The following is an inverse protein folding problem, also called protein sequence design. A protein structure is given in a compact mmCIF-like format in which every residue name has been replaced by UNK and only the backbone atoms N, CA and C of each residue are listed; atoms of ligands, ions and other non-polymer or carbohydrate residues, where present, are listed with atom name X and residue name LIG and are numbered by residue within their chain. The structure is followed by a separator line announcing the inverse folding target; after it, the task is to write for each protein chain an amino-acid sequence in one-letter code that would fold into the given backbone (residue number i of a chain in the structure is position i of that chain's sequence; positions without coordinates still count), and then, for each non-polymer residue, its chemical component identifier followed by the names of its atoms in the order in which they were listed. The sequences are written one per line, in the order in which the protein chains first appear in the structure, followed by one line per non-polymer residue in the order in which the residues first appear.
data_IF_622706443934
#
_entry.id   IF_622706443934
#
_cell.length_a   1.000
_cell.length_b   1.000
_cell.length_c   1.000
_cell.angle_alpha   90.00
_cell.angle_beta   90.00
_cell.angle_gamma   90.00
#
_symmetry.space_group_name_H-M   'P 1'
#
loop_
_entity.id
_entity.type
_entity.pdbx_description
1 polymer ?
#
# COMPACT_ATOMS: atom_id res chain seq x y z
N UNK A 1 -26.95 34.00 81.48
CA UNK A 1 -26.16 32.79 81.91
C UNK A 1 -26.60 31.65 80.42
N UNK A 2 -25.25 31.99 79.57
CA UNK A 2 -25.07 30.85 78.33
C UNK A 2 -26.29 30.47 77.62
N UNK A 3 -26.09 30.97 76.20
CA UNK A 3 -26.23 29.68 75.34
C UNK A 3 -25.78 30.00 74.19
N UNK A 4 -24.99 29.33 73.55
CA UNK A 4 -24.22 28.62 72.51
C UNK A 4 -25.30 28.36 71.39
N UNK A 5 -24.61 29.12 69.75
CA UNK A 5 -25.42 28.33 69.08
C UNK A 5 -25.36 29.25 67.81
N UNK A 6 -24.43 27.98 66.92
CA UNK A 6 -24.12 28.82 65.33
C UNK A 6 -24.44 29.68 64.42
N UNK A 7 -24.43 30.76 63.96
CA UNK A 7 -24.64 30.55 62.20
C UNK A 7 -23.16 31.24 61.34
N UNK A 8 -23.44 30.44 60.60
CA UNK A 8 -22.54 30.48 59.31
C UNK A 8 -21.62 31.96 58.74
N UNK A 9 -20.51 32.01 58.79
CA UNK A 9 -19.77 32.49 58.23
C UNK A 9 -19.62 32.15 56.24
N UNK A 10 -20.14 32.49 55.31
CA UNK A 10 -19.46 31.98 53.81
C UNK A 10 -18.57 32.96 53.61
N UNK A 11 -17.58 32.31 53.38
CA UNK A 11 -16.36 32.60 52.48
C UNK A 11 -16.08 32.31 50.93
N UNK A 12 -15.95 32.92 50.25
CA UNK A 12 -15.90 32.67 48.62
C UNK A 12 -14.07 32.27 49.00
N UNK A 13 -13.57 31.26 48.10
CA UNK A 13 -12.12 31.95 47.90
C UNK A 13 -11.97 30.61 47.11
N UNK A 14 -11.36 31.66 45.68
CA UNK A 14 -11.02 31.43 44.47
C UNK A 14 -10.35 30.02 44.18
N UNK A 15 -10.67 29.24 43.55
CA UNK A 15 -9.15 27.77 42.94
C UNK A 15 -9.40 27.46 41.67
N UNK A 16 -7.92 28.22 41.53
CA UNK A 16 -7.59 28.15 39.46
C UNK A 16 -7.30 26.40 39.82
N UNK A 17 -7.51 26.55 38.11
CA UNK A 17 -6.79 25.58 37.18
C UNK A 17 -5.88 24.53 37.47
N UNK A 18 -6.86 23.08 37.18
CA UNK A 18 -6.27 22.38 36.28
C UNK A 18 -6.62 20.73 35.94
N UNK A 19 -7.66 20.66 34.74
CA UNK A 19 -7.85 19.19 34.75
C UNK A 19 -6.90 18.57 34.46
N UNK A 20 -6.61 17.71 35.16
CA UNK A 20 -5.55 16.70 35.19
C UNK A 20 -5.73 15.16 34.06
N UNK A 21 -5.54 15.35 33.06
CA UNK A 21 -5.71 14.06 32.08
C UNK A 21 -5.49 12.82 32.56
N UNK A 22 -5.86 11.79 32.15
CA UNK A 22 -5.95 10.23 32.46
C UNK A 22 -5.09 9.71 32.32
N UNK A 23 -4.14 9.82 33.12
CA UNK A 23 -2.71 8.79 33.56
C UNK A 23 -2.84 7.10 32.18
N UNK A 24 -1.87 7.41 31.45
CA UNK A 24 -1.34 6.08 30.51
C UNK A 24 -1.49 5.16 31.68
N UNK A 25 -2.05 3.87 32.01
CA UNK A 25 -0.97 2.48 32.77
C UNK A 25 -0.07 2.28 31.42
N UNK A 26 0.90 2.54 32.44
CA UNK A 26 2.59 1.73 31.83
C UNK A 26 2.34 0.17 32.49
N UNK A 27 2.14 -0.61 31.34
CA UNK A 27 2.55 -2.10 31.71
C UNK A 27 3.90 -2.47 31.96
N UNK A 28 4.29 -3.38 32.64
CA UNK A 28 5.67 -3.91 33.65
C UNK A 28 6.07 -4.66 32.31
N UNK A 29 7.86 -4.31 32.56
CA UNK A 29 8.14 -5.12 31.37
C UNK A 29 8.48 -6.75 31.72
N UNK A 30 8.12 -7.72 33.04
CA UNK A 30 8.37 -8.78 33.17
C UNK A 30 8.13 -9.79 33.21
N UNK A 31 6.40 -9.69 32.02
CA UNK A 31 6.06 -10.84 31.16
C UNK A 31 6.44 -10.79 29.88
N UNK A 32 7.52 -10.63 29.47
CA UNK A 32 7.78 -10.92 27.79
C UNK A 32 8.54 -12.27 28.21
N UNK A 33 7.05 -13.33 27.61
CA UNK A 33 7.66 -14.69 26.83
C UNK A 33 8.58 -14.13 25.60
N UNK A 34 9.47 -14.66 25.77
CA UNK A 34 10.53 -14.79 24.78
C UNK A 34 10.10 -14.47 23.39
N UNK A 35 10.92 -12.85 22.97
CA UNK A 35 10.93 -12.38 21.31
C UNK A 35 11.74 -13.59 20.43
N UNK A 36 11.21 -14.22 19.82
CA UNK A 36 12.14 -15.27 19.11
C UNK A 36 13.05 -14.45 18.00
N UNK A 37 14.20 -14.67 17.56
CA UNK A 37 15.43 -13.89 17.42
C UNK A 37 15.29 -12.54 15.93
N UNK A 38 16.43 -12.00 16.18
CA UNK A 38 16.19 -10.61 15.13
C UNK A 38 16.21 -10.93 13.53
N UNK A 39 14.95 -10.63 12.81
CA UNK A 39 14.97 -10.01 11.41
C UNK A 39 16.31 -9.27 11.15
N UNK A 40 17.07 -9.78 10.22
CA UNK A 40 18.00 -9.67 9.52
C UNK A 40 17.89 -8.38 8.20
N UNK A 41 18.37 -7.27 8.63
CA UNK A 41 17.49 -6.40 7.06
C UNK A 41 18.82 -6.95 5.83
N UNK A 42 18.17 -7.44 4.70
CA UNK A 42 18.64 -7.96 3.87
C UNK A 42 18.97 -6.97 2.69
N UNK A 43 17.97 -6.52 2.65
CA UNK A 43 17.81 -5.19 1.63
C UNK A 43 17.02 -3.90 1.32
N UNK A 44 17.62 -2.51 1.62
CA UNK A 44 16.87 -1.55 1.72
C UNK A 44 17.08 -0.83 0.74
N UNK A 45 15.89 0.48 0.61
CA UNK A 45 16.36 1.46 -0.42
C UNK A 45 15.70 2.76 0.13
N UNK A 46 16.36 3.74 0.71
CA UNK A 46 15.86 5.21 1.87
C UNK A 46 15.82 6.28 1.17
N UNK A 47 15.95 5.99 -0.38
CA UNK A 47 16.37 7.04 -1.30
C UNK A 47 16.62 8.09 -1.05
N UNK A 48 17.93 8.32 -0.22
CA UNK A 48 18.59 9.18 0.28
C UNK A 48 19.46 10.14 -0.81
N UNK A 49 19.73 9.68 -1.88
CA UNK A 49 20.40 10.06 -3.33
C UNK A 49 19.96 11.28 -4.09
N UNK A 50 19.65 11.75 -5.21
CA UNK A 50 19.67 12.75 -5.73
C UNK A 50 18.84 12.07 -6.68
N UNK A 51 18.90 10.65 -7.25
CA UNK A 51 18.41 10.17 -8.64
C UNK A 51 18.44 8.93 -8.03
N UNK A 52 17.13 8.13 -8.88
CA UNK A 52 17.05 6.80 -8.72
C UNK A 52 18.08 5.75 -8.55
N UNK A 53 18.51 5.02 -7.93
CA UNK A 53 19.17 3.79 -7.91
C UNK A 53 19.05 3.16 -8.54
N UNK A 54 19.58 2.66 -10.05
CA UNK A 54 19.87 1.79 -10.85
C UNK A 54 20.28 0.87 -10.73
N UNK A 55 21.33 0.22 -10.11
CA UNK A 55 21.82 -0.89 -9.13
C UNK A 55 20.87 -1.64 -8.46
N UNK A 56 19.60 -0.65 -7.90
CA UNK A 56 18.85 -1.11 -6.98
C UNK A 56 17.55 -1.80 -7.88
N UNK A 57 16.78 -0.58 -9.23
CA UNK A 57 15.94 -0.50 -9.81
C UNK A 57 15.75 -0.44 -11.33
N UNK A 58 14.86 -1.21 -12.05
CA UNK A 58 14.80 -1.08 -13.05
C UNK A 58 13.69 0.32 -13.43
N UNK A 59 13.56 0.62 -14.58
CA UNK A 59 12.53 1.97 -14.56
C UNK A 59 11.31 1.03 -15.79
N UNK A 60 10.34 0.47 -15.27
CA UNK A 60 9.30 0.24 -16.37
C UNK A 60 8.63 0.83 -17.25
N UNK A 61 8.92 0.50 -19.25
CA UNK A 61 8.17 1.30 -19.67
C UNK A 61 7.14 0.64 -20.76
N UNK A 62 5.97 0.98 -21.02
CA UNK A 62 4.50 0.48 -21.73
C UNK A 62 4.37 1.26 -22.70
N UNK A 63 5.19 0.81 -24.19
CA UNK A 63 5.20 1.65 -25.74
C UNK A 63 3.56 1.11 -25.92
N UNK A 64 2.70 0.10 -25.52
CA UNK A 64 0.96 -0.32 -25.81
C UNK A 64 0.06 -0.46 -25.20
N UNK A 65 -0.73 0.48 -24.72
CA UNK A 65 -1.83 0.33 -23.86
C UNK A 65 -2.51 -0.80 -23.89
N UNK A 66 -2.52 -1.79 -24.97
CA UNK A 66 -2.78 -3.34 -24.97
C UNK A 66 -2.13 -4.07 -24.21
N UNK A 67 -1.15 -3.79 -23.43
CA UNK A 67 -0.18 -4.51 -22.56
C UNK A 67 0.09 -3.65 -21.05
N UNK A 68 -0.68 -3.07 -21.17
CA UNK A 68 -0.62 -1.79 -19.39
C UNK A 68 -1.28 -2.81 -18.49
N UNK A 69 -0.27 -3.66 -17.93
CA UNK A 69 -0.69 -4.39 -16.58
C UNK A 69 -1.76 -5.19 -16.48
N UNK A 70 -2.33 -5.49 -17.61
CA UNK A 70 -3.49 -6.87 -17.94
C UNK A 70 -4.78 -6.35 -17.37
N UNK A 71 -4.89 -4.82 -16.69
CA UNK A 71 -6.20 -4.53 -16.15
C UNK A 71 -6.38 -3.47 -17.17
N UNK A 72 -6.65 -3.22 -17.98
CA UNK A 72 -7.01 -2.58 -18.96
C UNK A 72 -6.73 -0.44 -17.98
N UNK A 73 -5.56 -0.71 -17.84
CA UNK A 73 -5.20 0.50 -17.75
C UNK A 73 -5.08 1.79 -18.28
N UNK A 74 -5.34 2.91 -17.64
CA UNK A 74 -5.20 3.98 -18.83
C UNK A 74 -4.16 4.83 -19.09
N UNK A 75 -2.74 4.51 -18.55
CA UNK A 75 -1.26 5.74 -18.53
C UNK A 75 -0.26 4.39 -19.25
N UNK A 76 0.15 5.05 -19.58
CA UNK A 76 1.57 4.63 -19.92
C UNK A 76 2.52 5.06 -19.29
N UNK A 77 3.45 3.81 -18.66
CA UNK A 77 4.62 3.91 -17.84
C UNK A 77 5.65 4.34 -18.94
N UNK A 78 6.22 5.34 -18.06
CA UNK A 78 7.37 6.08 -19.00
C UNK A 78 8.70 6.29 -18.22
N UNK A 79 9.68 6.12 -18.65
CA UNK A 79 11.08 6.87 -18.09
C UNK A 79 11.22 8.17 -18.28
N UNK A 80 10.42 9.02 -17.45
CA UNK A 80 9.92 10.58 -17.14
C UNK A 80 10.58 10.91 -16.24
N UNK A 81 11.83 11.67 -15.61
CA UNK A 81 11.52 12.78 -14.59
C UNK A 81 10.81 13.47 -14.27
N UNK A 82 9.83 13.71 -14.67
CA UNK A 82 7.99 14.20 -14.19
C UNK A 82 7.05 13.27 -13.69
N UNK A 83 7.63 12.09 -14.16
CA UNK A 83 6.11 10.78 -13.58
C UNK A 83 7.18 9.80 -12.59
N UNK A 84 8.71 9.93 -12.64
CA UNK A 84 9.01 9.39 -11.35
C UNK A 84 10.75 10.11 -11.29
N UNK A 85 10.84 10.30 -9.87
CA UNK A 85 11.77 11.33 -9.46
C UNK A 85 12.26 10.91 -7.72
N UNK A 86 13.32 11.71 -7.69
CA UNK A 86 13.51 11.51 -6.07
C UNK A 86 13.04 13.20 -5.72
N UNK A 87 12.37 13.00 -5.01
CA UNK A 87 12.19 14.12 -4.24
C UNK A 87 12.66 14.63 -2.73
N UNK A 88 13.40 15.92 -2.71
CA UNK A 88 13.51 16.33 -1.70
C UNK A 88 12.62 17.57 -1.04
N UNK A 89 12.50 17.49 0.28
CA UNK A 89 11.91 18.75 0.80
C UNK A 89 12.74 19.63 1.55
N UNK A 90 12.18 20.52 1.67
CA UNK A 90 13.28 22.15 2.18
C UNK A 90 13.77 21.79 3.40
N UNK A 91 13.24 20.68 4.29
CA UNK A 91 14.11 19.77 5.37
C UNK A 91 15.07 18.51 5.15
N UNK A 92 15.54 18.81 3.52
CA UNK A 92 16.07 17.47 3.40
C UNK A 92 15.48 16.36 3.78
N UNK A 93 14.72 16.03 3.72
CA UNK A 93 13.92 14.69 3.53
C UNK A 93 13.67 14.31 2.54
N UNK A 94 13.93 13.12 2.07
CA UNK A 94 14.00 12.30 0.56
C UNK A 94 12.69 11.62 0.40
N UNK A 95 12.31 11.52 -0.83
CA UNK A 95 11.66 10.27 -1.29
C UNK A 95 11.12 9.68 -2.45
N UNK A 96 10.97 9.02 -2.76
CA UNK A 96 10.57 8.32 -4.20
C UNK A 96 9.42 9.14 -4.26
N UNK A 97 9.24 9.57 -5.68
CA UNK A 97 8.27 10.31 -6.42
C UNK A 97 7.71 9.35 -7.49
N UNK A 98 6.50 8.96 -7.32
CA UNK A 98 5.88 8.40 -8.73
C UNK A 98 4.19 9.28 -8.98
N UNK A 99 4.22 9.97 -9.71
CA UNK A 99 2.75 10.30 -10.21
C UNK A 99 2.61 10.42 -11.53
N UNK A 100 1.30 10.66 -11.75
CA UNK A 100 1.01 10.20 -12.49
C UNK A 100 0.17 11.85 -13.42
N UNK A 101 0.18 11.55 -14.81
CA UNK A 101 0.12 13.31 -15.72
C UNK A 101 -0.71 13.33 -16.45
N UNK A 102 -1.68 13.96 -16.79
CA UNK A 102 -2.46 14.41 -17.81
C UNK A 102 -2.08 14.93 -18.87
N UNK A 103 -1.55 14.17 -19.89
CA UNK A 103 -1.27 14.95 -21.32
C UNK A 103 -2.00 15.67 -22.08
N UNK A 104 -2.13 17.00 -21.77
CA UNK A 104 -3.14 17.57 -22.21
C UNK A 104 -4.61 17.25 -22.75
N UNK A 105 -5.23 16.42 -22.11
CA UNK A 105 -6.38 15.61 -22.20
C UNK A 105 -6.36 14.69 -23.25
N UNK A 106 -5.50 14.15 -23.71
CA UNK A 106 -5.34 13.24 -25.02
C UNK A 106 -4.75 12.16 -24.60
N UNK A 107 -4.28 12.02 -23.79
CA UNK A 107 -3.29 10.80 -22.43
C UNK A 107 -2.83 11.14 -21.25
N UNK A 108 -2.54 9.95 -20.66
CA UNK A 108 -2.24 9.93 -19.32
C UNK A 108 -0.62 9.39 -19.52
N UNK A 109 0.01 9.50 -18.63
CA UNK A 109 1.41 8.89 -18.04
C UNK A 109 1.48 9.00 -16.92
N UNK A 110 2.26 7.65 -15.79
CA UNK A 110 2.65 7.30 -14.76
C UNK A 110 3.83 6.83 -15.12
N UNK A 111 4.89 6.44 -13.46
CA UNK A 111 5.47 5.86 -13.27
C UNK A 111 4.89 4.35 -12.70
N UNK A 112 6.60 3.66 -13.34
CA UNK A 112 6.29 2.05 -12.28
C UNK A 112 8.09 1.67 -12.42
N UNK A 113 8.62 0.83 -10.95
CA UNK A 113 9.76 0.40 -10.94
C UNK A 113 10.11 -1.07 -10.38
N UNK A 114 10.95 -1.82 -10.50
CA UNK A 114 10.75 -3.01 -10.02
C UNK A 114 12.36 -3.60 -9.86
N UNK A 115 12.71 -4.44 -9.15
CA UNK A 115 14.01 -4.89 -8.64
C UNK A 115 13.96 -5.95 -9.61
N UNK A 116 13.33 -6.69 -10.61
CA UNK A 116 13.26 -7.73 -11.27
C UNK A 116 15.01 -8.13 -11.89
N UNK A 117 15.38 -7.23 -12.06
CA UNK A 117 16.83 -8.10 -12.74
C UNK A 117 17.89 -7.52 -11.73
N UNK A 118 18.09 -7.39 -10.24
CA UNK A 118 18.44 -6.70 -9.36
C UNK A 118 18.28 -7.64 -7.69
N UNK A 119 17.06 -7.68 -7.01
CA UNK A 119 16.83 -8.11 -6.53
C UNK A 119 15.51 -9.16 -6.28
N UNK A 120 15.90 -10.12 -5.69
CA UNK A 120 15.00 -10.96 -5.37
C UNK A 120 15.02 -11.70 -3.33
N UNK A 121 13.75 -11.95 -3.33
CA UNK A 121 13.64 -12.44 -2.02
C UNK A 121 12.65 -13.90 -2.19
N UNK A 122 12.76 -14.38 -0.78
CA UNK A 122 11.69 -15.61 -0.58
C UNK A 122 11.38 -15.84 1.05
N UNK A 123 10.25 -15.52 1.59
CA UNK A 123 10.16 -15.46 2.89
C UNK A 123 10.62 -14.19 3.89
N UNK A 124 10.60 -13.71 4.51
CA UNK A 124 10.51 -12.66 5.28
C UNK A 124 9.47 -11.69 5.72
N UNK A 125 9.90 -10.53 5.71
CA UNK A 125 9.50 -9.63 6.94
C UNK A 125 9.45 -8.43 5.02
N UNK A 126 8.85 -7.67 4.90
CA UNK A 126 8.61 -6.51 3.88
C UNK A 126 8.01 -5.27 4.28
N UNK A 127 8.80 -3.99 4.70
CA UNK A 127 8.61 -3.07 5.02
C UNK A 127 8.38 -1.66 3.96
N UNK A 128 7.32 -0.98 3.78
CA UNK A 128 7.61 0.41 2.75
C UNK A 128 6.74 1.60 3.88
N UNK A 129 7.79 2.64 4.10
CA UNK A 129 6.64 3.68 4.41
C UNK A 129 6.46 4.69 3.26
N UNK A 130 5.47 4.46 2.87
CA UNK A 130 4.43 5.02 1.67
C UNK A 130 2.88 6.40 1.86
N UNK A 131 3.07 7.45 1.54
CA UNK A 131 2.22 8.29 1.94
C UNK A 131 1.39 8.01 0.42
N UNK A 132 0.24 7.45 0.01
CA UNK A 132 -0.21 7.49 -1.35
C UNK A 132 -0.98 8.44 -1.64
N UNK A 133 -1.23 8.11 -2.95
CA UNK A 133 -2.33 9.76 -3.61
C UNK A 133 -3.28 9.00 -3.15
N UNK A 134 -4.53 9.96 -3.00
CA UNK A 134 -5.99 9.56 -3.17
C UNK A 134 -6.98 10.10 -4.08
N UNK A 135 -6.75 10.96 -5.02
CA UNK A 135 -7.31 11.46 -5.79
C UNK A 135 -8.15 9.80 -6.54
N UNK A 136 -9.38 11.11 -7.26
CA UNK A 136 -10.29 9.97 -8.35
C UNK A 136 -9.66 8.96 -9.34
N UNK A 137 -9.66 7.67 -9.50
CA UNK A 137 -9.22 7.30 -10.61
C UNK A 137 -7.95 6.18 -10.15
N UNK A 138 -7.20 7.12 -9.35
CA UNK A 138 -5.86 6.39 -8.73
C UNK A 138 -5.58 5.21 -8.12
N UNK A 139 -4.64 4.55 -8.57
CA UNK A 139 -4.05 2.85 -7.84
C UNK A 139 -2.72 2.66 -7.48
N UNK A 140 -2.40 3.27 -6.72
CA UNK A 140 -0.90 2.95 -6.09
C UNK A 140 -0.96 1.24 -5.93
N UNK A 141 -0.02 0.91 -6.02
CA UNK A 141 0.50 -0.39 -5.81
C UNK A 141 1.68 -0.62 -5.37
N UNK A 142 1.81 -1.05 -4.06
CA UNK A 142 3.41 -1.83 -3.56
C UNK A 142 3.16 -3.67 -3.89
N UNK A 143 3.99 -4.32 -4.65
CA UNK A 143 3.74 -5.21 -4.84
C UNK A 143 5.07 -6.21 -5.10
N UNK A 144 4.35 -7.48 -5.08
CA UNK A 144 5.72 -8.65 -5.44
C UNK A 144 5.42 -9.88 -6.47
N UNK A 145 5.84 -9.84 -7.64
CA UNK A 145 5.95 -11.23 -8.41
C UNK A 145 6.94 -12.54 -8.62
N UNK A 146 6.36 -13.31 -8.88
CA UNK A 146 6.94 -14.35 -8.62
C UNK A 146 7.96 -14.22 -9.95
N UNK A 147 9.36 -14.32 -9.65
CA UNK A 147 10.57 -14.37 -10.70
C UNK A 147 10.12 -15.36 -11.88
N UNK A 148 9.58 -16.16 -11.75
CA UNK A 148 9.25 -17.34 -12.67
C UNK A 148 7.96 -17.04 -13.56
N UNK A 149 7.54 -15.90 -13.36
CA UNK A 149 6.29 -15.10 -14.17
C UNK A 149 7.16 -14.56 -15.90
N UNK A 150 8.63 -13.95 -15.84
CA UNK A 150 8.72 -13.15 -16.74
C UNK A 150 9.85 -14.06 -16.78
N UNK A 151 11.03 -14.41 -16.16
CA UNK A 151 12.37 -15.06 -16.23
C UNK A 151 12.38 -16.47 -16.78
N UNK A 152 11.44 -17.13 -16.08
CA UNK A 152 11.21 -18.85 -16.46
C UNK A 152 10.22 -19.25 -17.32
N UNK A 153 8.88 -17.73 -17.41
CA UNK A 153 7.83 -18.25 -18.51
C UNK A 153 6.89 -18.98 -17.94
N UNK A 154 6.89 -19.00 -16.80
CA UNK A 154 5.90 -19.94 -16.30
C UNK A 154 4.47 -18.96 -16.99
N UNK A 155 4.68 -17.71 -16.70
CA UNK A 155 3.51 -16.55 -16.44
C UNK A 155 2.44 -16.42 -15.33
N UNK A 156 1.54 -15.43 -15.37
CA UNK A 156 0.75 -15.20 -14.16
C UNK A 156 -0.76 -16.03 -14.43
N UNK A 157 -1.37 -16.25 -13.80
CA UNK A 157 -0.52 -16.12 -11.85
C UNK A 157 -0.38 -17.30 -11.23
N UNK A 158 0.07 -18.52 -12.18
CA UNK A 158 0.63 -19.78 -12.06
C UNK A 158 1.88 -19.37 -11.18
N UNK A 159 2.68 -18.47 -11.33
CA UNK A 159 4.15 -18.04 -10.56
C UNK A 159 3.91 -17.55 -9.23
N UNK A 160 2.42 -16.86 -8.93
CA UNK A 160 2.40 -15.99 -7.36
C UNK A 160 2.68 -14.36 -7.54
N UNK A 161 1.17 -13.65 -7.24
CA UNK A 161 1.39 -12.61 -6.75
C UNK A 161 1.03 -12.01 -5.25
N UNK A 162 1.80 -11.15 -4.96
CA UNK A 162 1.74 -10.52 -3.37
C UNK A 162 1.56 -9.13 -3.59
N UNK A 163 -0.09 -8.65 -3.20
CA UNK A 163 0.10 -7.08 -3.08
C UNK A 163 0.16 -6.79 -1.62
N UNK A 164 1.43 -6.07 -1.46
CA UNK A 164 1.58 -5.66 -0.04
C UNK A 164 0.06 -4.44 0.18
N UNK A 165 0.69 -3.52 -0.75
CA UNK A 165 -0.64 -2.37 0.01
C UNK A 165 -1.14 -2.54 -2.16
N UNK A 166 -2.51 -2.17 -2.23
CA UNK A 166 -2.80 -1.77 -3.14
C UNK A 166 -4.32 -0.42 -2.32
N UNK A 167 -4.48 0.28 -3.25
CA UNK A 167 -5.38 1.50 -2.81
C UNK A 167 -6.06 1.67 -4.03
N UNK A 168 -7.51 2.20 -3.67
CA UNK A 168 -8.26 2.63 -5.02
C UNK A 168 -8.96 3.68 -4.29
N UNK A 169 -8.40 5.45 -5.32
CA UNK A 169 -8.74 6.09 -5.36
C UNK A 169 -10.59 6.56 -5.61
N UNK A 170 -11.05 6.94 -4.66
CA UNK A 170 -12.81 6.98 -4.72
C UNK A 170 -13.19 8.60 -4.62
N UNK A 171 -14.30 9.04 -5.11
CA UNK A 171 -14.39 10.17 -5.21
C UNK A 171 -15.76 10.58 -4.07
N UNK A 172 -15.91 9.80 -3.16
CA UNK A 172 -17.11 9.98 -1.99
C UNK A 172 -16.65 11.24 -1.60
N UNK A 173 -18.00 11.90 -1.12
CA UNK A 173 -18.66 13.15 -0.86
C UNK A 173 -17.57 14.24 -0.55
N UNK A 174 -16.48 14.09 -0.54
CA UNK A 174 -15.55 15.77 -0.19
C UNK A 174 -14.48 15.08 -0.17
N UNK A 175 -13.49 13.95 0.29
CA UNK A 175 -12.52 13.54 0.72
C UNK A 175 -11.95 12.84 -0.13
N UNK A 176 -11.63 12.05 -1.23
CA UNK A 176 -11.25 11.54 -2.25
C UNK A 176 -10.46 10.31 -1.73
N UNK A 177 -11.02 9.41 -1.23
CA UNK A 177 -10.08 8.70 -0.22
C UNK A 177 -9.56 7.13 -0.79
N UNK A 178 -8.23 7.25 -0.15
CA UNK A 178 -7.35 5.77 -0.18
C UNK A 178 -7.79 5.30 0.80
N UNK A 179 -8.75 5.13 1.41
CA UNK A 179 -9.37 5.00 3.33
C UNK A 179 -9.44 3.19 2.96
N UNK A 180 -9.63 2.09 2.10
CA UNK A 180 -9.58 0.92 2.10
C UNK A 180 -8.00 0.08 1.76
N UNK A 181 -7.22 -0.31 2.20
CA UNK A 181 -6.38 -1.25 2.20
C UNK A 181 -6.27 -2.40 1.86
N UNK A 182 -5.82 -3.38 0.87
CA UNK A 182 -5.90 -4.59 0.76
C UNK A 182 -4.69 -4.84 0.14
N UNK A 183 -4.61 -5.91 1.18
CA UNK A 183 -3.96 -7.05 1.27
C UNK A 183 -4.21 -8.30 0.50
N UNK A 184 -3.22 -8.34 -1.15
CA UNK A 184 -3.96 -10.00 -2.25
C UNK A 184 -2.90 -10.89 -2.31
N UNK A 185 -3.02 -11.99 -2.40
CA UNK A 185 -2.17 -13.00 -3.62
C UNK A 185 -3.50 -13.51 -4.48
N UNK A 186 -2.50 -13.58 -5.89
CA UNK A 186 -3.18 -14.29 -6.51
C UNK A 186 -2.44 -15.72 -7.29
N UNK A 187 -2.77 -16.41 -7.10
CA UNK A 187 -2.57 -17.25 -7.50
C UNK A 187 -3.70 -18.54 -8.33
N UNK A 188 -3.32 -20.19 -8.52
CA UNK A 188 -4.16 -20.82 -9.03
C UNK A 188 -4.26 -21.39 -10.18
N UNK A 189 -5.13 -21.23 -11.40
CA UNK A 189 -5.23 -21.54 -12.52
C UNK A 189 -4.86 -20.28 -13.79
N UNK A 190 -3.90 -20.45 -14.70
CA UNK A 190 -4.59 -19.63 -15.73
C UNK A 190 -5.58 -18.86 -15.80
N UNK A 191 -5.14 -17.72 -16.01
CA UNK A 191 -6.52 -16.85 -16.41
C UNK A 191 -7.50 -17.48 -17.78
N UNK A 192 -8.55 -16.82 -17.38
CA UNK A 192 -9.30 -16.41 -16.45
C UNK A 192 -9.92 -17.30 -14.91
N UNK A 193 -9.37 -18.15 -14.65
CA UNK A 193 -9.56 -19.00 -14.11
C UNK A 193 -8.91 -19.24 -12.57
N UNK A 194 -7.40 -18.18 -12.15
CA UNK A 194 -7.12 -17.99 -11.49
C UNK A 194 -8.17 -17.87 -10.17
N UNK A 195 -6.95 -17.58 -9.21
CA UNK A 195 -8.09 -17.26 -7.74
C UNK A 195 -7.28 -16.60 -7.27
N UNK A 196 -7.73 -15.35 -5.88
CA UNK A 196 -7.26 -14.55 -5.33
C UNK A 196 -7.80 -15.00 -3.55
N UNK A 197 -7.30 -14.56 -2.57
CA UNK A 197 -7.52 -14.09 -1.27
C UNK A 197 -6.82 -13.09 -0.46
N UNK A 198 -7.66 -12.73 0.34
CA UNK A 198 -6.66 -11.14 0.92
C UNK A 198 -7.55 -10.48 1.86
N UNK A 199 -6.91 -9.90 2.82
CA UNK A 199 -7.55 -8.78 4.19
C UNK A 199 -7.95 -7.87 3.19
N UNK A 200 -8.87 -7.21 3.97
CA UNK A 200 -9.39 -5.57 3.50
C UNK A 200 -9.26 -4.92 4.99
N UNK A 201 -8.79 -3.78 5.44
CA UNK A 201 -9.10 -2.76 6.40
C UNK A 201 -10.39 -2.59 6.88
N UNK A 202 -11.64 -2.57 5.51
CA UNK A 202 -12.88 -2.45 5.62
C UNK A 202 -13.34 -2.92 6.87
N UNK A 203 -12.74 -4.45 7.66
CA UNK A 203 -13.11 -5.13 8.89
C UNK A 203 -12.40 -4.79 9.87
N UNK A 204 -11.86 -3.95 9.90
CA UNK A 204 -11.14 -3.73 11.28
C UNK A 204 -11.57 -1.87 11.15
N UNK A 205 -12.23 -1.61 10.52
CA UNK A 205 -12.47 0.25 10.57
C UNK A 205 -12.43 0.83 12.19
N UNK A 206 -12.20 0.32 13.22
CA UNK A 206 -12.77 1.05 14.50
C UNK A 206 -11.12 1.11 14.86
N UNK A 207 -10.24 0.42 14.25
CA UNK A 207 -9.14 0.45 14.67
C UNK A 207 -7.93 1.30 13.51
N UNK A 208 -8.19 1.01 12.65
CA UNK A 208 -7.50 1.98 11.58
C UNK A 208 -8.77 2.77 10.73
N UNK A 209 -8.70 3.89 10.96
CA UNK A 209 -9.44 5.45 10.57
C UNK A 209 -8.51 5.68 9.61
N UNK A 210 -7.63 5.55 8.83
CA UNK A 210 -6.97 6.25 7.92
C UNK A 210 -7.57 6.34 6.19
N UNK A 211 -6.83 7.85 6.10
CA UNK A 211 -6.99 8.26 4.62
C UNK A 211 -5.67 8.10 4.23
N UNK A 212 -4.98 6.92 3.38
CA UNK A 212 -4.18 6.67 3.70
C UNK A 212 -2.96 7.60 2.61
N UNK A 213 -3.44 8.25 1.90
CA UNK A 213 -3.03 9.56 1.33
C UNK A 213 -2.64 11.05 1.74
N UNK A 214 -3.06 11.12 3.16
CA UNK A 214 -3.42 12.39 4.42
C UNK A 214 -1.47 12.43 4.71
N UNK A 215 -1.26 11.20 5.21
CA UNK A 215 0.12 10.75 5.69
C UNK A 215 0.44 9.59 5.15
N UNK A 216 2.27 9.60 5.86
CA UNK A 216 3.03 8.19 5.93
C UNK A 216 2.39 7.43 6.55
N UNK A 217 2.16 6.19 6.09
CA UNK A 217 1.81 4.52 6.59
C UNK A 217 3.09 4.05 6.57
N UNK A 218 2.90 2.46 7.70
CA UNK A 218 4.36 1.59 7.27
C UNK A 218 3.49 0.35 7.11
N UNK A 219 3.03 0.44 5.55
CA UNK A 219 2.56 -1.03 5.11
C UNK A 219 3.81 -2.19 5.28
N UNK A 220 3.27 -3.38 5.52
CA UNK A 220 4.34 -4.30 6.12
C UNK A 220 3.61 -5.81 5.69
N UNK A 221 4.01 -6.77 5.32
CA UNK A 221 4.03 -7.95 4.92
C UNK A 221 5.01 -8.85 5.59
N UNK A 222 4.67 -9.93 5.89
CA UNK A 222 5.06 -10.80 6.32
C UNK A 222 5.08 -12.57 5.95
N UNK A 223 5.81 -12.87 5.30
CA UNK A 223 5.62 -13.65 4.74
C UNK A 223 6.65 -15.34 5.16
N UNK A 224 6.20 -16.41 5.70
CA UNK A 224 6.61 -17.58 6.48
C UNK A 224 6.00 -18.54 4.90
N UNK A 225 6.32 -20.26 4.71
CA UNK A 225 6.18 -21.29 4.23
C UNK A 225 4.52 -21.06 4.73
N UNK A 226 4.04 -21.26 5.70
CA UNK A 226 2.87 -21.51 5.80
C UNK A 226 1.36 -20.29 6.18
N UNK A 227 1.46 -18.79 6.32
CA UNK A 227 0.96 -18.21 6.15
C UNK A 227 1.90 -16.45 5.69
N UNK A 228 1.08 -15.96 4.65
CA UNK A 228 1.00 -14.53 4.50
C UNK A 228 0.23 -13.46 5.19
N UNK A 229 0.69 -12.76 6.03
CA UNK A 229 0.15 -11.83 6.62
C UNK A 229 0.40 -10.43 6.70
N UNK A 230 -0.28 -9.15 6.64
CA UNK A 230 -0.61 -7.95 6.36
C UNK A 230 -1.04 -7.04 7.47
N UNK A 231 -0.02 -6.21 7.76
CA UNK A 231 -0.20 -5.46 8.68
C UNK A 231 0.03 -3.81 8.29
N UNK A 232 -0.51 -2.68 8.62
CA UNK A 232 -0.45 -1.60 8.84
C UNK A 232 -0.17 -0.46 9.76
N UNK A 233 0.83 0.06 10.10
CA UNK A 233 1.43 0.84 10.95
C UNK A 233 1.30 -0.07 12.70
N UNK A 234 1.72 -1.46 11.74
CA UNK A 234 1.68 -2.15 13.51
C UNK A 234 0.70 -2.88 13.89
N UNK A 235 -0.52 -3.14 13.25
CA UNK A 235 -1.60 -3.14 13.03
C UNK A 235 -1.83 -4.37 12.24
N UNK A 236 -1.95 -5.39 12.65
CA UNK A 236 -2.29 -6.76 11.61
C UNK A 236 -3.40 -6.43 11.54
N UNK A 237 -4.08 -6.54 9.93
CA UNK A 237 -5.63 -6.25 9.90
C UNK A 237 -5.77 -7.70 8.87
N UNK A 238 -5.03 -8.73 9.03
CA UNK A 238 -5.76 -10.22 8.37
C UNK A 238 -4.10 -10.81 7.73
N UNK A 239 -4.96 -11.97 7.42
CA UNK A 239 -3.73 -12.80 6.79
C UNK A 239 -4.30 -14.28 6.05
N UNK A 240 -3.73 -14.68 5.10
CA UNK A 240 -4.02 -16.26 4.41
C UNK A 240 -3.05 -16.95 4.51
N UNK A 241 -3.21 -18.54 5.12
CA UNK A 241 -2.69 -19.55 5.31
C UNK A 241 -2.47 -20.50 4.20
N UNK A 242 -1.45 -20.90 4.13
CA UNK A 242 -0.96 -22.23 3.19
C UNK A 242 -2.48 -23.06 2.30
N UNK A 243 -3.26 -23.27 3.21
CA UNK A 243 -4.39 -24.24 2.70
C UNK A 243 -4.84 -23.30 1.65
N UNK A 244 -5.23 -22.06 1.91
CA UNK A 244 -5.61 -21.02 0.54
C UNK A 244 -5.67 -21.21 -0.90
N UNK A 245 -4.09 -21.34 -1.05
CA UNK A 245 -3.46 -21.46 -2.31
C UNK A 245 -3.29 -22.70 -2.85
N UNK A 246 -2.97 -22.62 -4.23
CA UNK A 246 -2.09 -23.64 -4.76
C UNK A 246 -1.52 -23.18 -6.25
N UNK A 247 -1.10 -23.83 -6.94
CA UNK A 247 -0.64 -23.64 -8.33
C UNK A 247 -0.88 -25.10 -8.95
N UNK A 248 -1.28 -24.91 -10.72
CA UNK A 248 -2.18 -26.03 -11.74
C UNK A 248 -0.82 -26.47 -11.82
N UNK A 249 0.33 -25.72 -11.39
CA UNK A 249 1.62 -26.56 -12.92
C UNK A 249 2.86 -27.19 -11.13
N UNK A 250 2.57 -27.51 -10.52
CA UNK A 250 3.44 -28.17 -9.42
C UNK A 250 2.29 -28.91 -8.07
N UNK A 251 3.24 -29.90 -8.02
CA UNK A 251 2.43 -30.82 -6.83
C UNK A 251 2.68 -30.25 -5.77
N UNK A 252 4.33 -29.77 -5.61
CA UNK A 252 4.47 -29.22 -4.13
C UNK A 252 3.19 -28.33 -3.54
N UNK A 253 3.02 -28.40 -2.50
CA UNK A 253 1.63 -28.27 -1.52
C UNK A 253 1.85 -26.40 -1.66
N UNK A 254 3.37 -26.03 -1.07
CA UNK A 254 3.95 -24.68 -0.90
C UNK A 254 3.55 -23.61 -2.25
N UNK A 255 3.96 -23.79 -3.47
CA UNK A 255 3.43 -23.65 -4.73
C UNK A 255 1.93 -22.87 -4.65
N UNK A 256 1.78 -21.28 -5.18
CA UNK A 256 3.41 -20.63 -6.17
C UNK A 256 4.08 -20.23 -4.82
N UNK A 257 3.69 -19.75 -3.87
CA UNK A 257 4.73 -18.95 -2.75
C UNK A 257 5.73 -19.52 -1.93
N UNK A 258 6.55 -20.67 -2.83
CA UNK A 258 7.76 -21.47 -2.35
C UNK A 258 9.05 -21.55 -3.09
N UNK A 259 8.76 -19.89 -4.15
CA UNK A 259 9.51 -19.24 -4.68
C UNK A 259 10.40 -17.56 -4.39
N UNK A 260 11.19 -17.63 -5.46
CA UNK A 260 11.86 -16.59 -5.27
C UNK A 260 11.22 -15.25 -6.01
N UNK A 261 10.93 -13.99 -5.51
CA UNK A 261 9.51 -12.51 -5.67
C UNK A 261 10.97 -11.45 -5.92
N UNK A 262 10.03 -10.83 -6.87
CA UNK A 262 10.88 -9.41 -6.89
C UNK A 262 9.91 -8.02 -6.76
N UNK A 263 9.83 -7.01 -5.71
CA UNK A 263 9.51 -6.00 -5.50
C UNK A 263 8.93 -5.11 -6.96
N UNK A 264 7.61 -3.89 -6.80
CA UNK A 264 6.77 -3.54 -7.77
C UNK A 264 6.37 -2.12 -7.20
N UNK A 265 6.68 -0.94 -7.39
CA UNK A 265 6.51 0.06 -7.35
C UNK A 265 5.52 0.74 -8.63
N UNK A 266 4.28 1.15 -8.69
CA UNK A 266 3.60 2.08 -9.77
C UNK A 266 2.42 3.03 -9.15
N UNK A 267 2.14 3.69 -10.03
CA UNK A 267 0.50 4.37 -9.76
C UNK A 267 -0.16 4.05 -11.03
N UNK A 268 -1.19 2.82 -11.09
CA UNK A 268 -1.51 2.80 -12.26
C UNK A 268 -3.43 4.17 -12.04
N UNK A 269 -3.44 4.32 -13.44
CA UNK A 269 -4.75 4.66 -13.44
C UNK A 269 -6.31 4.28 -13.89
N UNK A 270 -7.46 4.52 -13.43
CA UNK A 270 -8.11 3.34 -13.55
C UNK A 270 -8.17 1.70 -13.84
N UNK A 271 -8.62 1.20 -14.85
CA UNK A 271 -8.36 -0.39 -14.85
C UNK A 271 -9.67 -0.98 -14.60
N UNK A 272 -10.12 -2.42 -15.32
CA UNK A 272 -11.31 -3.39 -14.98
C UNK A 272 -11.87 -3.49 -13.53
N UNK A 273 -10.35 -4.01 -13.00
CA UNK A 273 -10.68 -4.46 -11.37
C UNK A 273 -10.79 -2.92 -10.50
N UNK A 274 -10.79 -1.66 -10.70
CA UNK A 274 -10.83 -0.87 -10.34
C UNK A 274 -12.48 -0.73 -9.80
N UNK A 275 -13.52 -1.25 -10.80
CA UNK A 275 -14.76 -0.85 -10.58
C UNK A 275 -15.60 -1.52 -9.30
N UNK A 276 -15.04 -2.73 -9.62
CA UNK A 276 -15.59 -3.00 -8.37
C UNK A 276 -15.34 -2.95 -6.61
N UNK A 277 -14.14 -2.02 -6.72
CA UNK A 277 -13.60 -1.90 -5.48
C UNK A 277 -14.16 0.27 -4.92
N UNK A 278 -14.39 0.56 -6.15
CA UNK A 278 -15.22 1.99 -5.73
C UNK A 278 -16.91 1.88 -5.38
N UNK A 279 -17.09 3.36 -4.73
CA UNK A 279 -18.75 3.03 -4.56
C UNK A 279 -18.96 4.08 -5.08
N UNK A 280 -18.77 5.26 -5.85
CA UNK A 280 -19.16 6.32 -6.67
C UNK A 280 -19.69 5.41 -8.39
N UNK A 281 -20.91 6.14 -8.11
CA UNK A 281 -21.64 5.45 -9.48
C UNK A 281 -21.52 5.91 -10.53
N UNK A 282 -21.18 7.58 -10.20
CA UNK A 282 -20.74 8.28 -11.71
C UNK A 282 -19.49 7.60 -12.07
N UNK A 283 -18.24 8.05 -10.92
CA UNK A 283 -17.33 7.32 -11.45
C UNK A 283 -16.97 6.32 -12.07
N UNK A 284 -17.80 5.13 -11.60
CA UNK A 284 -17.51 3.65 -12.18
C UNK A 284 -18.59 3.85 -13.78
N UNK A 285 -19.70 4.91 -14.17
CA UNK A 285 -20.02 4.70 -15.10
C UNK A 285 -19.35 5.79 -16.34
N UNK A 286 -18.65 6.69 -15.84
CA UNK A 286 -17.17 7.03 -16.30
C UNK A 286 -16.56 6.04 -17.27
N UNK A 287 -15.88 5.94 -15.59
CA UNK A 287 -14.55 4.80 -16.31
C UNK A 287 -14.60 3.26 -16.42
N UNK A 288 -16.25 2.96 -17.04
CA UNK A 288 -16.52 2.10 -17.58
C UNK A 288 -16.78 1.85 -18.95
N UNK A 289 -17.25 3.39 -19.33
CA UNK A 289 -17.89 3.69 -20.77
C UNK A 289 -16.43 3.46 -21.91
N UNK A 290 -16.59 3.96 -22.57
CA UNK A 290 -15.68 3.66 -24.31
C UNK A 290 -14.71 4.93 -24.20
N UNK A 291 -15.27 5.63 -24.35
CA UNK A 291 -14.64 7.28 -24.40
C UNK A 291 -14.06 7.64 -23.43
N UNK A 292 -12.56 7.54 -24.09
CA UNK A 292 -11.22 7.58 -23.33
C UNK A 292 -10.49 9.23 -22.72
N UNK A 293 -11.26 9.90 -23.64
CA UNK A 293 -11.20 11.86 -23.08
C UNK A 293 -12.49 12.09 -22.08
N UNK A 294 -13.22 11.52 -21.72
CA UNK A 294 -14.41 11.41 -20.72
C UNK A 294 -13.83 10.80 -19.41
N UNK A 295 -13.17 9.51 -19.57
CA UNK A 295 -12.27 8.78 -18.52
C UNK A 295 -11.37 9.22 -17.89
N UNK A 296 -10.33 10.20 -19.28
CA UNK A 296 -9.29 10.90 -18.57
C UNK A 296 -10.09 12.38 -17.96
N UNK A 297 -11.31 12.84 -17.76
CA UNK A 297 -11.24 14.09 -17.30
C UNK A 297 -12.22 13.85 -15.95
N UNK A 298 -12.45 12.50 -15.58
CA UNK A 298 -12.55 12.18 -14.20
C UNK A 298 -11.72 11.85 -13.35
N UNK A 299 -10.54 11.65 -13.57
CA UNK A 299 -9.41 10.95 -12.71
C UNK A 299 -9.08 12.28 -12.43
N UNK A 300 -8.76 12.22 -10.70
CA UNK A 300 -7.45 14.12 -9.93
C UNK A 300 -6.37 13.42 -10.02
N UNK A 301 -5.61 14.23 -11.33
CA UNK A 301 -4.16 14.03 -11.48
C UNK A 301 -3.47 14.80 -10.33
N UNK A 302 -4.31 15.66 -9.76
CA UNK A 302 -3.30 16.90 -8.96
C UNK A 302 -2.85 16.25 -7.27
N UNK A 303 -3.67 14.92 -7.23
CA UNK A 303 -3.82 14.10 -5.83
C UNK A 303 -3.17 12.99 -6.18
N UNK A 304 -2.28 12.38 -7.28
CA UNK A 304 -1.70 11.31 -7.73
C UNK A 304 -0.34 11.25 -7.95
N UNK A 305 0.25 12.00 -6.68
CA UNK A 305 1.88 11.61 -6.20
C UNK A 305 1.98 10.63 -5.35
N UNK A 306 1.89 9.61 -5.54
CA UNK A 306 2.59 8.45 -3.98
C UNK A 306 3.95 8.94 -3.81
N UNK A 307 4.28 8.93 -2.45
CA UNK A 307 5.92 9.02 -2.12
C UNK A 307 5.84 7.99 -1.03
N UNK A 308 7.41 7.75 -1.50
CA UNK A 308 7.73 6.38 -0.80
C UNK A 308 9.28 7.28 0.18
N UNK A 309 9.36 6.90 1.32
CA UNK A 309 9.85 7.30 2.13
C UNK A 309 11.38 6.00 1.90
N UNK A 310 11.07 4.92 2.73
CA UNK A 310 11.64 4.00 2.21
C UNK A 310 11.20 2.68 2.14
N UNK A 311 11.64 1.64 1.76
CA UNK A 311 11.90 -0.07 1.67
C UNK A 311 12.75 -0.70 2.15
N UNK A 312 12.40 -1.44 3.21
CA UNK A 312 12.98 -2.58 3.71
C UNK A 312 12.50 -3.60 3.81
N UNK A 313 13.80 -4.85 3.89
CA UNK A 313 13.43 -6.43 3.67
C UNK A 313 14.47 -6.73 4.45
N UNK A 314 13.81 -7.83 5.22
CA UNK A 314 14.26 -8.53 6.58
C UNK A 314 13.71 -10.33 6.12
N UNK A 315 14.83 -10.88 6.72
CA UNK A 315 14.72 -12.58 6.80
C UNK A 315 14.26 -12.84 8.19
N UNK A 316 13.64 -13.94 7.60
CA UNK A 316 12.80 -14.37 9.11
C UNK A 316 13.57 -15.49 9.82
#
# INVERSE_FOLDING_TARGET
MYRVILFFLFFILLNQCSDSEPKSQFIDPETSKEIKDYDLLIWSDEFNDFNINLEKWDIEETPDLRNVGGNHELQYYVDNPSNIFIYKDNEMNSSLCITAINMYGEYCTSGKITTLDKFHFKYGRVQARIKAPYGAGVWPAFWALGVNTRIQGKGWPLSGEIDIMELWGDKEEQNFSTSELYGTIHYGNKWPNNKFSGPTTRKIHEKIIANFGLDYHIYEMNWTPDEISWSVDGYLYGSVKKESWYTSISEDEYAPFNDNFYLILNVAIGGGSFYDKIKDEELINILSGKDYKSKLKAIDFNNSTMYVDWIRVFSN
#
